data_IF_469029581786
#
_entry.id   IF_469029581786
#
_cell.length_a   1.000
_cell.length_b   1.000
_cell.length_c   1.000
_cell.angle_alpha   90.00
_cell.angle_beta   90.00
_cell.angle_gamma   90.00
#
_symmetry.space_group_name_H-M   'P 1'
#
loop_
_entity.id
_entity.type
_entity.pdbx_description
1 polymer ?
#
# COMPACT_ATOMS: atom_id res chain seq x y z
N UNK A 1 -1.15 -8.58 -10.97
CA UNK A 1 -2.75 -9.08 -11.23
C UNK A 1 -2.83 -9.69 -12.35
N UNK A 2 -2.45 -8.47 -13.58
CA UNK A 2 -2.63 -9.38 -15.08
C UNK A 2 -1.63 -10.16 -15.76
N UNK A 3 -0.77 -10.22 -15.46
CA UNK A 3 0.40 -10.90 -15.88
C UNK A 3 0.20 -12.41 -14.78
N UNK A 4 -0.67 -12.42 -13.50
CA UNK A 4 -0.83 -12.92 -12.72
C UNK A 4 0.99 -13.80 -11.71
N UNK A 5 2.01 -12.60 -11.99
CA UNK A 5 2.98 -12.78 -11.41
C UNK A 5 3.51 -11.86 -9.68
N UNK A 6 2.38 -12.75 -8.99
CA UNK A 6 2.20 -11.24 -8.02
C UNK A 6 3.93 -11.76 -6.84
N UNK A 7 4.24 -13.33 -7.02
CA UNK A 7 5.45 -13.70 -6.52
C UNK A 7 6.41 -13.20 -6.91
N UNK A 8 6.64 -13.34 -8.10
CA UNK A 8 8.26 -13.05 -8.81
C UNK A 8 7.77 -11.73 -8.75
N UNK A 9 7.50 -10.90 -8.79
CA UNK A 9 7.29 -9.15 -8.55
C UNK A 9 7.35 -8.53 -7.38
N UNK A 10 7.63 -9.54 -6.11
CA UNK A 10 7.54 -9.03 -4.63
C UNK A 10 8.67 -10.10 -4.59
N UNK A 11 9.42 -10.83 -4.87
CA UNK A 11 10.83 -11.21 -4.46
C UNK A 11 11.55 -10.61 -5.41
N UNK A 12 11.58 -10.38 -6.68
CA UNK A 12 12.26 -9.35 -7.43
C UNK A 12 12.33 -8.07 -6.49
N UNK A 13 11.16 -7.38 -6.61
CA UNK A 13 11.12 -6.24 -5.66
C UNK A 13 12.38 -6.21 -4.49
N UNK A 14 12.15 -7.38 -3.46
CA UNK A 14 12.61 -7.38 -2.29
C UNK A 14 14.08 -8.03 -2.55
N UNK A 15 14.80 -8.35 -4.18
CA UNK A 15 16.15 -8.53 -4.08
C UNK A 15 17.10 -6.84 -4.24
N UNK A 16 15.98 -6.29 -5.49
CA UNK A 16 16.23 -4.75 -5.80
C UNK A 16 16.36 -4.35 -4.50
N UNK A 17 15.58 -4.11 -3.76
CA UNK A 17 15.52 -3.08 -2.56
C UNK A 17 17.07 -3.67 -1.46
N UNK A 18 17.27 -5.01 -1.70
CA UNK A 18 18.07 -5.38 -0.50
C UNK A 18 19.57 -5.02 -0.82
N UNK A 19 19.82 -5.24 -2.34
CA UNK A 19 20.95 -5.22 -3.18
C UNK A 19 21.15 -3.78 -2.77
N UNK A 20 20.54 -2.95 -2.90
CA UNK A 20 20.64 -1.30 -2.60
C UNK A 20 21.06 -1.10 -1.08
N UNK A 21 20.76 -1.41 -0.54
CA UNK A 21 20.48 -1.33 1.23
C UNK A 21 21.92 -2.01 1.42
N UNK A 22 22.23 -3.19 0.86
CA UNK A 22 23.63 -3.72 0.82
C UNK A 22 25.17 -3.00 0.15
N UNK A 23 24.88 -2.62 -1.02
CA UNK A 23 25.88 -1.46 -1.77
C UNK A 23 25.80 -0.44 -1.23
N UNK A 24 24.79 0.07 -0.10
CA UNK A 24 24.91 1.55 0.10
C UNK A 24 26.27 1.68 1.44
N UNK A 25 27.38 2.89 1.36
CA UNK A 25 28.08 2.84 1.94
C UNK A 25 27.92 4.58 2.39
N UNK A 26 27.48 5.17 3.71
CA UNK A 26 27.13 6.28 4.40
C UNK A 26 28.95 6.25 5.37
N UNK A 27 30.19 7.25 4.91
CA UNK A 27 31.58 7.20 5.50
C UNK A 27 30.44 8.27 6.76
N UNK A 28 30.07 9.48 6.22
CA UNK A 28 29.83 10.78 7.30
C UNK A 28 28.18 10.21 8.25
N UNK A 29 28.17 9.42 8.25
CA UNK A 29 26.85 9.47 9.11
C UNK A 29 27.00 7.69 9.68
N UNK A 30 27.98 7.87 10.38
CA UNK A 30 27.84 6.61 11.13
C UNK A 30 26.93 5.22 11.75
N UNK A 31 26.45 6.33 12.51
CA UNK A 31 24.42 5.65 12.96
C UNK A 31 23.81 4.89 12.13
N UNK A 32 23.71 5.69 11.15
CA UNK A 32 22.88 5.46 10.01
C UNK A 32 23.84 4.52 9.02
N UNK A 33 25.04 4.33 9.25
CA UNK A 33 25.64 2.93 8.27
C UNK A 33 25.50 1.47 9.39
N UNK A 34 25.83 1.93 10.57
CA UNK A 34 25.28 0.97 11.49
C UNK A 34 24.01 0.40 11.48
N UNK A 35 22.90 1.07 11.35
CA UNK A 35 21.36 0.69 11.63
C UNK A 35 21.31 -0.20 10.12
N UNK A 36 21.79 0.62 9.08
CA UNK A 36 22.06 0.01 7.57
C UNK A 36 22.22 -1.69 7.83
N UNK A 37 23.73 -1.57 7.97
CA UNK A 37 24.34 -2.98 7.98
C UNK A 37 23.84 -3.71 9.16
N UNK A 38 23.12 -2.99 10.11
CA UNK A 38 22.29 -4.05 11.13
C UNK A 38 21.15 -4.58 11.16
N UNK A 39 20.14 -3.78 10.61
CA UNK A 39 18.39 -4.06 9.93
C UNK A 39 18.25 -4.18 8.73
N UNK A 40 19.27 -3.94 7.71
CA UNK A 40 18.74 -4.12 6.55
C UNK A 40 17.25 -3.85 6.00
N UNK A 41 17.33 -2.79 6.66
CA UNK A 41 15.68 -2.86 6.09
C UNK A 41 15.46 -2.24 4.76
N UNK A 42 14.25 -2.19 4.31
CA UNK A 42 13.74 -2.05 3.07
C UNK A 42 12.38 -1.45 2.75
N UNK A 43 11.70 -0.78 1.86
CA UNK A 43 10.50 -0.17 1.99
C UNK A 43 9.95 -0.52 0.74
N UNK A 44 9.52 -2.12 0.35
CA UNK A 44 8.36 -2.39 -1.09
C UNK A 44 7.13 -1.53 -0.51
N UNK A 45 6.71 -0.86 -1.48
CA UNK A 45 5.04 -0.41 -1.47
C UNK A 45 4.50 -0.70 -2.80
N UNK A 46 3.19 0.14 -2.70
CA UNK A 46 2.54 -0.33 -3.83
C UNK A 46 1.69 1.12 -4.20
N UNK A 47 1.68 0.91 -5.94
CA UNK A 47 1.12 2.24 -6.64
C UNK A 47 -0.56 1.54 -7.32
N UNK A 48 -1.09 2.58 -8.05
CA UNK A 48 -2.46 2.07 -8.59
C UNK A 48 -3.33 1.72 -8.35
N UNK A 49 -3.58 1.68 -7.46
CA UNK A 49 -4.69 1.24 -6.41
C UNK A 49 -5.85 1.29 -6.69
N UNK A 50 -6.41 2.96 -6.96
CA UNK A 50 -7.13 3.23 -7.82
C UNK A 50 -7.85 3.53 -8.86
N UNK A 51 -6.50 3.24 -10.38
CA UNK A 51 -6.75 3.21 -11.06
C UNK A 51 -7.41 1.70 -11.28
N UNK A 52 -6.62 0.29 -10.70
CA UNK A 52 -6.66 -1.11 -10.79
C UNK A 52 -8.36 -1.23 -10.45
N UNK A 53 -8.90 -0.75 -9.45
CA UNK A 53 -10.15 -0.67 -8.31
C UNK A 53 -10.99 0.38 -10.07
N UNK A 54 -10.68 0.67 -10.59
CA UNK A 54 -11.85 1.79 -11.60
C UNK A 54 -12.01 0.87 -12.87
N UNK A 55 -10.71 0.85 -13.28
CA UNK A 55 -10.70 -0.78 -14.28
C UNK A 55 -11.42 -1.88 -14.39
N UNK A 56 -11.66 -2.65 -12.79
CA UNK A 56 -12.22 -3.23 -12.86
C UNK A 56 -13.63 -2.89 -12.34
N UNK A 57 -13.96 -1.40 -12.86
CA UNK A 57 -15.67 -1.45 -12.25
C UNK A 57 -15.92 -1.52 -10.55
N UNK A 58 -15.04 -1.17 -9.70
CA UNK A 58 -15.02 -1.38 -8.37
C UNK A 58 -14.71 0.20 -8.20
N UNK A 59 -16.18 0.61 -6.92
CA UNK A 59 -15.41 1.88 -5.99
C UNK A 59 -14.92 1.83 -5.17
N UNK A 60 -13.90 2.82 -5.28
CA UNK A 60 -13.10 2.83 -3.94
C UNK A 60 -13.48 2.52 -2.46
N UNK A 61 -15.09 3.59 -2.16
CA UNK A 61 -15.55 2.98 -1.06
C UNK A 61 -16.17 2.17 -1.20
N UNK A 62 -16.29 1.06 -2.00
CA UNK A 62 -17.22 -0.17 -1.41
C UNK A 62 -16.53 -1.14 -0.24
N UNK A 63 -17.01 -2.24 -0.33
CA UNK A 63 -16.83 -3.10 0.35
C UNK A 63 -15.87 -4.32 -0.68
N UNK A 64 -16.13 -4.64 -1.77
CA UNK A 64 -15.33 -4.95 -2.82
C UNK A 64 -13.87 -4.53 -2.78
N UNK A 65 -13.75 -3.12 -2.71
CA UNK A 65 -12.24 -2.77 -2.49
C UNK A 65 -11.85 -2.73 -1.61
N UNK A 66 -12.24 -2.81 -0.20
CA UNK A 66 -11.68 -3.26 0.90
C UNK A 66 -10.96 -4.69 1.03
N UNK A 67 -11.90 -5.59 0.37
CA UNK A 67 -12.26 -7.05 -0.22
C UNK A 67 -10.59 -7.46 -0.78
N UNK A 68 -10.83 -6.61 -2.16
CA UNK A 68 -9.30 -6.36 -2.92
C UNK A 68 -7.94 -6.06 -2.26
N UNK A 69 -8.29 -5.16 -1.74
CA UNK A 69 -7.14 -4.89 -0.79
C UNK A 69 -6.29 -5.73 0.24
N UNK A 70 -7.41 -6.49 1.22
CA UNK A 70 -7.15 -7.35 2.29
C UNK A 70 -6.71 -8.49 1.72
N UNK A 71 -6.55 -9.11 0.84
CA UNK A 71 -6.28 -10.03 -0.27
C UNK A 71 -4.82 -9.97 -0.59
N UNK A 72 -4.77 -8.89 -1.12
CA UNK A 72 -3.72 -8.11 -2.07
C UNK A 72 -2.37 -7.64 -1.40
N UNK A 73 -3.22 -7.55 -0.37
CA UNK A 73 -1.66 -7.24 0.61
C UNK A 73 -1.24 -7.93 1.75
N UNK A 74 -2.21 -8.97 2.24
CA UNK A 74 -1.92 -10.46 2.88
C UNK A 74 -0.95 -10.95 1.50
N UNK A 75 -0.78 -11.05 0.37
CA UNK A 75 0.01 -11.97 -0.51
C UNK A 75 1.10 -11.14 -0.47
N UNK A 76 1.23 -9.77 -0.93
CA UNK A 76 2.64 -9.01 -0.62
C UNK A 76 3.26 -9.09 0.35
N UNK A 77 2.53 -9.28 1.51
CA UNK A 77 3.31 -9.75 2.65
C UNK A 77 4.07 -11.17 2.85
N UNK A 78 2.80 -12.22 2.92
CA UNK A 78 3.68 -13.27 2.58
C UNK A 78 4.67 -13.60 2.00
N UNK A 79 4.54 -13.25 0.43
CA UNK A 79 6.06 -13.39 -0.21
C UNK A 79 6.93 -12.52 -0.01
N UNK A 80 6.63 -11.41 0.42
CA UNK A 80 8.13 -10.69 1.40
C UNK A 80 8.47 -11.22 2.23
N UNK A 81 7.98 -11.78 3.22
CA UNK A 81 8.44 -12.38 4.58
C UNK A 81 9.29 -13.88 3.71
N UNK A 82 8.41 -14.64 2.82
CA UNK A 82 9.14 -15.76 2.37
C UNK A 82 10.74 -15.35 1.37
N UNK A 83 10.53 -14.22 0.70
CA UNK A 83 11.53 -13.54 -0.08
C UNK A 83 12.54 -13.34 0.85
N UNK A 84 12.53 -12.64 2.32
CA UNK A 84 13.37 -12.16 3.21
C UNK A 84 13.93 -12.94 4.30
N UNK A 85 13.31 -14.49 4.07
CA UNK A 85 13.53 -15.77 4.52
C UNK A 85 14.32 -16.34 3.78
N UNK A 86 14.21 -16.39 2.05
CA UNK A 86 14.83 -16.88 1.29
C UNK A 86 16.70 -16.54 0.92
N UNK A 87 16.46 -14.83 1.85
CA UNK A 87 17.97 -14.71 1.53
C UNK A 87 18.44 -15.13 2.86
N UNK A 88 17.72 -14.72 4.21
CA UNK A 88 18.46 -15.02 5.34
C UNK A 88 18.90 -16.40 4.96
N UNK A 89 18.43 -17.38 4.78
CA UNK A 89 18.82 -18.85 4.24
C UNK A 89 20.04 -18.66 3.36
N UNK A 90 20.17 -18.22 2.30
CA UNK A 90 21.43 -18.17 1.10
C UNK A 90 22.69 -17.84 1.86
N UNK A 91 22.25 -16.78 2.80
CA UNK A 91 23.17 -15.56 3.33
C UNK A 91 23.98 -16.20 4.49
N UNK A 92 23.17 -17.11 4.90
CA UNK A 92 23.61 -17.85 6.62
C UNK A 92 23.08 -16.55 7.77
N UNK A 93 22.81 -15.25 7.14
CA UNK A 93 22.39 -14.09 8.28
C UNK A 93 21.07 -13.52 8.71
N UNK A 94 20.64 -13.49 9.49
CA UNK A 94 19.63 -12.72 9.42
C UNK A 94 19.93 -11.06 10.37
N UNK A 95 19.15 -10.28 10.06
CA UNK A 95 19.04 -9.15 11.07
C UNK A 95 19.39 -9.28 12.67
N UNK A 96 19.73 -7.98 13.28
CA UNK A 96 20.48 -7.98 14.23
C UNK A 96 19.43 -8.07 15.30
N UNK A 97 19.22 -8.83 16.26
CA UNK A 97 18.29 -9.37 17.36
C UNK A 97 16.80 -9.87 16.98
N UNK A 98 17.11 -10.63 15.18
CA UNK A 98 15.95 -11.28 14.94
C UNK A 98 15.57 -12.01 16.44
N UNK A 99 16.30 -13.05 17.24
CA UNK A 99 16.21 -13.94 18.15
C UNK A 99 15.08 -12.93 19.14
N UNK A 100 15.00 -12.06 19.25
CA UNK A 100 14.11 -11.21 19.85
C UNK A 100 12.43 -10.75 19.70
N UNK A 101 12.40 -10.93 17.85
CA UNK A 101 11.64 -10.68 17.18
C UNK A 101 10.17 -10.84 17.22
N UNK A 102 9.24 -10.68 16.95
CA UNK A 102 7.83 -10.94 16.70
C UNK A 102 7.66 -12.00 15.91
N UNK A 103 8.70 -12.35 14.88
CA UNK A 103 9.03 -13.62 14.18
C UNK A 103 9.74 -14.43 14.27
N UNK A 104 10.34 -14.46 15.20
CA UNK A 104 11.21 -15.38 16.45
C UNK A 104 10.66 -16.73 17.05
N UNK A 105 9.73 -15.46 18.05
CA UNK A 105 8.91 -15.91 18.93
C UNK A 105 7.58 -16.54 18.23
N UNK A 106 7.17 -16.21 16.96
CA UNK A 106 6.16 -16.79 15.89
C UNK A 106 4.47 -15.94 16.17
N UNK A 107 4.74 -15.31 17.27
CA UNK A 107 2.89 -13.63 17.67
C UNK A 107 2.87 -13.15 15.96
N UNK A 108 3.90 -13.13 15.61
CA UNK A 108 3.69 -12.25 14.03
C UNK A 108 2.62 -12.83 13.57
N UNK A 109 2.50 -14.44 13.16
CA UNK A 109 1.67 -14.95 12.34
C UNK A 109 0.46 -15.16 13.04
N UNK A 110 -0.03 -14.97 13.80
CA UNK A 110 -0.88 -15.83 14.80
C UNK A 110 -1.99 -15.33 13.95
N UNK A 111 -2.62 -13.93 13.96
CA UNK A 111 -2.81 -13.61 12.65
C UNK A 111 -3.70 -14.31 11.67
N UNK A 112 -2.48 -14.75 10.96
CA UNK A 112 -2.89 -15.34 9.49
C UNK A 112 -2.69 -16.55 9.51
N UNK A 113 -2.72 -17.35 10.68
CA UNK A 113 -3.18 -19.05 10.90
C UNK A 113 -3.96 -18.61 11.01
N UNK A 114 -5.11 -17.64 12.18
CA UNK A 114 -6.30 -17.54 12.41
C UNK A 114 -7.16 -17.18 11.58
N UNK A 115 -7.19 -16.07 10.60
CA UNK A 115 -7.77 -15.43 10.05
C UNK A 115 -8.01 -16.09 8.61
N UNK A 116 -8.64 -15.99 7.79
CA UNK A 116 -8.70 -16.01 6.10
C UNK A 116 -8.94 -15.05 5.67
N UNK A 117 -7.97 -14.30 4.64
CA UNK A 117 -8.26 -13.28 4.08
C UNK A 117 -8.35 -13.72 2.65
N UNK A 118 -8.95 -14.54 2.12
CA UNK A 118 -9.22 -15.06 1.18
C UNK A 118 -10.39 -14.25 0.38
N UNK A 119 -10.85 -13.58 -1.39
CA UNK A 119 -11.89 -13.27 -1.60
C UNK A 119 -13.04 -14.04 -1.18
N UNK A 120 -14.46 -13.50 -0.84
CA UNK A 120 -15.54 -14.12 -0.44
C UNK A 120 -16.34 -13.66 -1.57
N UNK A 121 -16.41 -12.73 -2.41
CA UNK A 121 -17.16 -12.41 -3.39
C UNK A 121 -16.79 -12.94 -4.74
N UNK A 122 -17.89 -13.28 -5.88
CA UNK A 122 -17.28 -13.95 -7.03
C UNK A 122 -16.61 -12.50 -8.11
N UNK A 123 -16.80 -11.15 -7.98
CA UNK A 123 -16.10 -10.34 -8.58
C UNK A 123 -15.06 -10.22 -8.26
N UNK A 124 -14.51 -10.16 -7.00
CA UNK A 124 -13.26 -9.99 -6.36
C UNK A 124 -12.17 -11.79 -6.42
N UNK A 125 -12.70 -12.39 -6.40
CA UNK A 125 -11.96 -14.05 -6.59
C UNK A 125 -11.55 -13.88 -8.02
N UNK A 126 -12.41 -13.60 -9.39
CA UNK A 126 -12.32 -13.15 -10.40
C UNK A 126 -11.08 -12.78 -10.75
N UNK A 127 -10.57 -11.39 -9.72
CA UNK A 127 -9.40 -10.57 -9.93
C UNK A 127 -8.21 -11.58 -9.57
N UNK A 128 -8.37 -12.47 -8.43
CA UNK A 128 -7.39 -13.40 -8.21
C UNK A 128 -7.19 -14.72 -8.80
N UNK A 129 -7.88 -15.14 -10.35
CA UNK A 129 -8.08 -16.47 -11.00
C UNK A 129 -6.56 -16.72 -11.55
N UNK A 130 -5.90 -17.63 -11.05
CA UNK A 130 -4.86 -18.18 -11.66
C UNK A 130 -3.38 -17.69 -11.20
N UNK A 131 -3.87 -16.72 -9.50
CA UNK A 131 -3.04 -16.77 -8.46
C UNK A 131 -3.08 -17.23 -7.43
N UNK A 132 -2.11 -18.15 -6.93
CA UNK A 132 -2.31 -19.20 -5.86
C UNK A 132 -2.11 -18.29 -4.65
N UNK A 133 -3.63 -18.02 -3.95
CA UNK A 133 -3.54 -17.10 -2.26
C UNK A 133 -3.36 -18.12 -1.22
N UNK A 134 -2.16 -17.51 -0.55
CA UNK A 134 -2.07 -17.84 0.68
C UNK A 134 -2.84 -18.55 1.56
N UNK A 135 -2.50 -19.63 1.85
CA UNK A 135 -3.75 -20.44 2.87
C UNK A 135 -3.04 -20.28 4.34
N UNK A 136 -4.06 -20.75 4.98
CA UNK A 136 -3.29 -20.81 6.81
C UNK A 136 -2.59 -22.08 7.23
N UNK A 137 -2.57 -23.23 6.31
CA UNK A 137 -1.51 -23.86 5.82
C UNK A 137 -0.04 -23.02 5.21
N UNK A 138 -0.19 -22.62 4.44
CA UNK A 138 1.04 -21.95 3.64
C UNK A 138 1.83 -21.37 4.70
N UNK A 139 0.73 -20.50 5.64
CA UNK A 139 1.36 -19.25 6.88
C UNK A 139 1.50 -20.03 8.07
N UNK A 140 1.58 -21.47 8.26
CA UNK A 140 1.83 -22.26 9.39
C UNK A 140 3.46 -22.61 8.89
N UNK A 141 3.37 -23.35 7.43
CA UNK A 141 4.78 -23.69 6.91
C UNK A 141 5.57 -22.40 6.52
N UNK A 142 5.61 -21.19 6.56
CA UNK A 142 5.91 -20.05 6.53
C UNK A 142 6.48 -19.45 7.56
N UNK A 143 5.87 -19.60 8.56
CA UNK A 143 6.50 -19.51 10.21
C UNK A 143 7.23 -20.42 10.67
N UNK A 144 7.44 -21.95 10.40
CA UNK A 144 8.23 -22.92 10.81
C UNK A 144 10.06 -22.67 9.66
N UNK A 145 9.32 -22.15 8.72
CA UNK A 145 10.48 -21.57 7.68
C UNK A 145 11.37 -20.46 8.42
N UNK A 146 10.31 -19.99 9.23
CA UNK A 146 11.50 -18.19 9.29
C UNK A 146 11.71 -18.37 10.62
N UNK A 147 11.58 -19.18 11.44
CA UNK A 147 12.25 -19.77 13.22
C UNK A 147 13.26 -20.99 12.58
N UNK A 148 13.29 -21.11 11.48
CA UNK A 148 14.37 -22.19 11.18
C UNK A 148 16.03 -21.39 10.81
N UNK A 149 15.77 -20.46 9.65
CA UNK A 149 16.29 -19.72 8.88
C UNK A 149 16.45 -18.25 9.30
N UNK A 150 15.37 -17.73 9.54
CA UNK A 150 15.26 -16.53 9.95
C UNK A 150 14.65 -15.32 8.97
N UNK A 151 15.03 -14.10 9.19
CA UNK A 151 14.83 -13.16 8.49
C UNK A 151 15.99 -12.13 8.08
N UNK A 152 16.25 -11.99 6.74
CA UNK A 152 17.22 -11.12 6.18
C UNK A 152 16.98 -9.55 6.71
N UNK A 153 16.25 -8.95 6.24
CA UNK A 153 15.24 -7.77 6.71
C UNK A 153 14.26 -7.55 7.74
N UNK A 154 15.08 -6.68 8.33
CA UNK A 154 13.95 -6.53 9.79
C UNK A 154 12.96 -5.90 9.18
N UNK A 155 12.57 -4.67 8.18
CA UNK A 155 11.67 -3.87 8.14
C UNK A 155 11.34 -4.63 6.66
N UNK A 156 10.44 -4.57 6.15
CA UNK A 156 10.04 -4.68 4.17
C UNK A 156 9.06 -3.85 3.72
N UNK A 157 8.14 -3.90 4.17
CA UNK A 157 7.07 -2.87 3.72
C UNK A 157 6.58 -1.62 4.00
N UNK A 158 6.37 -0.44 2.82
CA UNK A 158 6.06 0.47 3.75
C UNK A 158 5.19 1.33 2.00
N UNK A 159 4.48 2.15 2.62
CA UNK A 159 3.53 2.68 1.41
C UNK A 159 3.83 3.88 1.03
N UNK A 160 4.81 4.51 0.23
CA UNK A 160 4.90 6.18 -0.12
C UNK A 160 4.28 6.26 -0.72
N UNK A 161 4.33 7.75 -1.23
CA UNK A 161 3.31 8.80 -2.13
C UNK A 161 4.31 8.13 -3.17
N UNK A 162 3.88 8.34 -4.47
CA UNK A 162 4.62 7.61 -5.23
C UNK A 162 4.34 8.87 -7.08
N UNK A 163 4.02 10.31 -6.27
CA UNK A 163 4.14 11.53 -6.92
C UNK A 163 4.21 11.50 -8.33
N UNK A 164 5.80 11.77 -9.01
CA UNK A 164 6.19 11.98 -10.04
C UNK A 164 6.79 10.69 -11.10
N UNK A 165 6.91 9.92 -9.87
CA UNK A 165 7.17 8.18 -10.51
C UNK A 165 5.82 7.72 -11.33
N UNK A 166 4.80 8.22 -10.69
CA UNK A 166 3.60 7.54 -11.06
C UNK A 166 2.81 7.62 -12.47
N UNK A 167 3.36 8.83 -12.72
CA UNK A 167 3.23 9.65 -14.21
C UNK A 167 4.23 8.76 -15.33
N UNK A 168 5.35 8.21 -14.84
CA UNK A 168 6.19 7.41 -15.61
C UNK A 168 5.48 5.96 -15.86
N UNK A 169 4.97 6.13 -14.54
CA UNK A 169 4.21 4.07 -14.86
C UNK A 169 2.52 3.96 -15.19
N UNK A 170 2.43 5.42 -15.59
CA UNK A 170 1.08 5.61 -15.98
C UNK A 170 -0.33 4.82 -14.82
N UNK A 171 0.07 5.16 -13.55
CA UNK A 171 -0.33 4.57 -12.17
C UNK A 171 -1.15 5.96 -12.04
N UNK A 172 -2.30 5.27 -11.19
CA UNK A 172 -2.81 6.72 -9.84
C UNK A 172 -1.52 6.33 -8.57
N UNK A 173 -1.47 7.65 -8.20
CA UNK A 173 -0.36 7.94 -7.32
C UNK A 173 -0.60 6.89 -5.64
N UNK A 174 0.08 6.42 -5.45
CA UNK A 174 0.62 5.27 -4.18
C UNK A 174 -0.77 4.44 -4.18
N UNK A 175 -1.52 4.04 -3.60
CA UNK A 175 -3.08 3.53 -2.61
C UNK A 175 -3.98 4.33 -2.70
N UNK A 176 -3.46 5.78 -2.56
CA UNK A 176 -4.45 6.72 -2.61
C UNK A 176 -5.29 7.14 -3.76
N UNK A 177 -6.79 7.73 -3.03
CA UNK A 177 -8.07 8.12 -4.40
C UNK A 177 -7.14 8.77 -4.91
N UNK A 178 -7.93 9.13 -6.33
CA UNK A 178 -7.34 10.30 -6.96
C UNK A 178 -7.55 11.64 -6.78
N UNK A 179 -7.16 12.77 -7.00
CA UNK A 179 -7.80 14.31 -6.69
C UNK A 179 -8.52 14.82 -7.73
N UNK A 180 -8.11 14.27 -9.00
CA UNK A 180 -9.19 14.69 -10.01
C UNK A 180 -8.84 13.73 -11.47
N UNK A 181 -10.01 13.67 -11.71
CA UNK A 181 -10.08 12.72 -13.19
C UNK A 181 -8.67 13.35 -14.36
N UNK A 182 -8.90 14.09 -14.24
CA UNK A 182 -8.17 14.75 -15.51
C UNK A 182 -7.43 15.92 -14.99
N UNK A 183 -5.83 15.68 -14.43
CA UNK A 183 -5.17 16.68 -13.77
C UNK A 183 -4.57 17.73 -14.75
N UNK A 184 -5.09 19.38 -14.78
CA UNK A 184 -4.29 20.43 -15.10
C UNK A 184 -3.05 20.88 -14.67
N UNK A 185 -1.96 21.05 -15.39
CA UNK A 185 -0.59 21.46 -14.93
C UNK A 185 -0.02 22.64 -16.46
N UNK A 186 0.48 23.67 -15.32
CA UNK A 186 0.97 24.43 -15.87
C UNK A 186 2.41 24.32 -15.60
N UNK A 187 2.76 24.25 -17.09
CA UNK A 187 4.33 24.05 -17.29
C UNK A 187 5.17 25.45 -17.93
N UNK A 188 5.53 26.66 -17.34
CA UNK A 188 6.05 27.28 -18.17
C UNK A 188 4.79 28.37 -18.93
N UNK A 189 4.36 28.29 -20.18
CA UNK A 189 3.80 28.70 -20.92
C UNK A 189 2.80 28.12 -21.27
N UNK A 190 2.36 26.57 -20.83
CA UNK A 190 2.02 25.82 -21.72
C UNK A 190 1.23 25.44 -20.61
N UNK A 191 -0.25 24.75 -20.74
CA UNK A 191 -0.96 23.75 -19.98
C UNK A 191 -1.28 22.66 -20.50
N UNK A 192 -0.74 21.32 -19.88
CA UNK A 192 -0.87 20.08 -19.80
C UNK A 192 -1.90 19.23 -19.13
N UNK A 193 -2.50 18.37 -19.78
CA UNK A 193 -3.72 17.57 -19.38
C UNK A 193 -3.50 16.22 -19.09
N UNK A 194 -3.40 15.58 -17.57
CA UNK A 194 -3.26 14.23 -17.55
C UNK A 194 -4.60 13.55 -17.10
N UNK A 195 -5.24 13.06 -17.90
CA UNK A 195 -6.02 11.91 -17.94
C UNK A 195 -6.02 10.93 -17.08
N UNK A 196 -6.74 10.45 -16.08
CA UNK A 196 -6.43 9.08 -15.07
C UNK A 196 -6.43 7.96 -15.67
N UNK A 197 -5.02 7.26 -15.11
CA UNK A 197 -5.12 5.36 -16.16
C UNK A 197 -6.50 4.77 -16.16
N UNK A 198 -6.45 4.51 -17.59
CA UNK A 198 -7.71 3.75 -18.09
C UNK A 198 -9.10 4.55 -17.70
N UNK A 199 -8.80 6.01 -17.87
CA UNK A 199 -10.07 6.81 -17.65
C UNK A 199 -10.70 6.63 -19.14
N UNK A 200 -12.12 6.44 -18.96
CA UNK A 200 -13.14 5.93 -20.35
C UNK A 200 -14.30 6.55 -20.24
N UNK A 201 -15.09 6.42 -20.99
CA UNK A 201 -16.89 6.77 -20.54
C UNK A 201 -17.44 6.09 -19.65
N UNK A 202 -16.88 4.68 -19.82
CA UNK A 202 -17.53 3.07 -18.65
C UNK A 202 -16.60 3.32 -17.59
N UNK A 203 -15.30 3.90 -17.84
CA UNK A 203 -14.71 4.01 -16.00
C UNK A 203 -14.69 5.26 -15.32
N UNK A 204 -15.60 6.37 -15.79
CA UNK A 204 -15.53 7.71 -15.55
C UNK A 204 -16.12 7.84 -14.05
N UNK A 205 -16.77 7.47 -13.76
CA UNK A 205 -17.74 7.01 -12.15
C UNK A 205 -17.02 6.44 -11.10
N UNK A 206 -16.21 5.67 -11.61
CA UNK A 206 -15.15 4.71 -10.30
C UNK A 206 -14.48 6.08 -9.96
N UNK A 207 -13.83 6.65 -10.83
CA UNK A 207 -12.84 7.75 -11.02
C UNK A 207 -13.22 8.61 -9.87
N UNK A 208 -14.20 8.70 -8.91
CA UNK A 208 -14.16 9.71 -7.47
C UNK A 208 -13.52 10.41 -7.12
N UNK A 209 -13.56 11.69 -7.13
CA UNK A 209 -12.31 12.90 -6.40
C UNK A 209 -12.44 12.24 -5.11
N UNK A 210 -11.13 12.38 -4.45
CA UNK A 210 -11.01 11.94 -3.23
C UNK A 210 -11.30 13.25 -1.96
N UNK A 211 -11.77 14.11 -2.17
CA UNK A 211 -12.26 15.47 -1.89
C UNK A 211 -14.20 15.16 -1.89
N UNK A 212 -14.55 14.52 -2.80
CA UNK A 212 -15.99 14.30 -2.50
C UNK A 212 -16.38 12.37 -1.91
N UNK A 213 -15.17 12.19 -1.65
CA UNK A 213 -15.31 10.64 -1.06
C UNK A 213 -15.33 11.12 0.85
N UNK A 214 -16.43 10.01 1.41
CA UNK A 214 -16.23 9.71 3.14
C UNK A 214 -15.22 9.24 3.43
N UNK A 215 -14.02 10.09 4.27
CA UNK A 215 -13.29 10.01 4.57
C UNK A 215 -12.94 8.49 5.65
N UNK A 216 -14.04 8.57 6.15
CA UNK A 216 -14.19 7.12 7.24
C UNK A 216 -13.79 5.72 6.34
N UNK A 217 -14.52 6.09 4.87
CA UNK A 217 -14.35 5.03 4.28
C UNK A 217 -12.81 4.49 3.70
N UNK A 218 -12.59 5.86 3.45
CA UNK A 218 -10.52 5.54 2.66
C UNK A 218 -10.09 5.34 4.56
N UNK A 219 -10.17 6.04 5.19
CA UNK A 219 -9.54 5.76 6.85
C UNK A 219 -9.69 4.11 7.03
N UNK A 220 -11.29 3.59 6.75
CA UNK A 220 -11.38 1.87 6.53
C UNK A 220 -10.84 0.83 5.35
N UNK A 221 -10.37 1.31 4.58
CA UNK A 221 -9.56 0.84 3.68
C UNK A 221 -7.93 0.36 3.93
N UNK A 222 -7.84 1.74 4.34
CA UNK A 222 -6.31 2.06 4.56
C UNK A 222 -5.95 1.04 6.15
N UNK A 223 -6.81 1.02 7.27
CA UNK A 223 -6.71 0.17 7.91
C UNK A 223 -6.61 -1.47 7.57
N UNK A 224 -7.59 -1.22 6.82
CA UNK A 224 -7.65 -2.86 5.90
C UNK A 224 -6.22 -3.03 5.01
N UNK A 225 -5.34 -2.37 4.90
CA UNK A 225 -3.86 -2.54 3.78
C UNK A 225 -3.23 -2.73 4.70
N UNK A 226 -3.25 -1.58 6.40
CA UNK A 226 -1.99 -1.52 7.21
C UNK A 226 -1.95 -2.85 7.90
N UNK A 227 -2.84 -3.53 7.92
CA UNK A 227 -2.89 -5.10 9.01
C UNK A 227 -1.87 -5.69 8.14
N UNK A 228 -1.30 -5.56 7.06
CA UNK A 228 -0.56 -6.17 6.54
C UNK A 228 1.04 -5.25 5.79
N UNK A 229 1.13 -3.86 6.45
CA UNK A 229 2.49 -3.60 5.86
C UNK A 229 3.35 -3.46 7.24
N UNK A 230 4.10 -3.86 7.71
CA UNK A 230 4.87 -3.94 8.93
C UNK A 230 5.34 -2.15 9.16
N UNK A 231 5.47 -1.60 8.36
CA UNK A 231 5.88 -0.13 8.71
C UNK A 231 4.56 0.91 8.40
N UNK A 232 4.56 1.72 7.69
CA UNK A 232 3.27 2.90 7.60
C UNK A 232 2.93 2.88 5.93
N UNK A 233 1.80 4.06 6.06
CA UNK A 233 1.38 4.35 4.70
C UNK A 233 0.95 5.72 4.49
N UNK A 234 1.77 6.27 3.63
CA UNK A 234 1.20 7.95 3.55
C UNK A 234 -0.27 8.33 3.30
N UNK A 235 -0.81 8.73 4.39
CA UNK A 235 -2.34 8.63 4.14
C UNK A 235 -3.08 9.98 4.50
N UNK A 236 -3.35 10.32 3.29
CA UNK A 236 -3.89 11.77 3.04
C UNK A 236 -4.97 12.29 3.66
N UNK A 237 -5.26 12.55 4.39
CA UNK A 237 -6.85 13.31 4.51
C UNK A 237 -7.45 14.67 3.27
N UNK A 238 -8.45 14.15 2.71
CA UNK A 238 -9.24 15.52 2.28
C UNK A 238 -10.25 15.84 2.25
N UNK A 239 -10.12 17.16 2.55
CA UNK A 239 -11.64 17.65 3.22
C UNK A 239 -11.46 19.20 2.33
N UNK A 240 -12.95 19.78 2.39
CA UNK A 240 -13.04 21.15 1.18
C UNK A 240 -13.00 22.00 2.93
N UNK A 241 -13.06 23.43 2.11
CA UNK A 241 -12.51 24.62 2.75
C UNK A 241 -13.80 24.75 3.99
N UNK A 242 -15.01 24.30 4.00
CA UNK A 242 -15.90 24.84 5.04
C UNK A 242 -15.81 23.60 5.91
N UNK A 243 -15.14 22.68 6.09
CA UNK A 243 -15.05 21.62 6.85
C UNK A 243 -14.96 22.24 8.34
N UNK A 244 -15.49 22.03 9.39
CA UNK A 244 -15.67 22.02 10.67
C UNK A 244 -14.52 21.86 11.23
N UNK A 245 -13.60 22.47 12.98
CA UNK A 245 -12.83 21.53 13.09
C UNK A 245 -13.06 20.56 14.08
N UNK A 246 -14.20 20.39 14.55
CA UNK A 246 -14.81 19.18 15.27
C UNK A 246 -14.89 18.15 14.31
N UNK A 247 -15.15 18.24 13.30
CA UNK A 247 -15.08 17.41 11.74
C UNK A 247 -13.79 16.59 11.64
N UNK A 248 -13.32 17.44 11.51
CA UNK A 248 -12.03 17.44 11.03
C UNK A 248 -11.23 16.52 12.44
N UNK A 249 -11.26 16.88 13.52
CA UNK A 249 -10.83 16.22 14.61
C UNK A 249 -11.14 14.82 15.04
N UNK A 250 -12.63 14.86 14.36
CA UNK A 250 -13.49 12.71 14.45
C UNK A 250 -12.88 12.06 13.21
N UNK A 251 -11.75 12.40 12.28
CA UNK A 251 -11.05 11.82 11.10
C UNK A 251 -9.64 11.62 11.75
N UNK A 252 -9.11 11.96 12.74
CA UNK A 252 -7.39 11.93 13.47
C UNK A 252 -8.27 11.08 14.14
N UNK A 253 -9.01 11.37 15.58
CA UNK A 253 -9.48 10.33 16.54
C UNK A 253 -9.98 9.01 16.11
N UNK A 254 -10.60 8.55 14.55
CA UNK A 254 -11.08 7.50 14.27
C UNK A 254 -10.00 6.94 13.33
N UNK A 255 -9.34 7.46 12.62
CA UNK A 255 -7.86 7.05 12.52
C UNK A 255 -7.03 6.19 13.36
N UNK A 256 -6.99 7.07 14.36
CA UNK A 256 -6.26 6.48 15.51
C UNK A 256 -7.32 5.30 16.44
N UNK A 257 -8.26 4.85 16.43
CA UNK A 257 -9.13 3.85 17.05
C UNK A 257 -9.37 3.10 15.65
N UNK A 258 -8.95 3.45 14.74
CA UNK A 258 -8.73 1.99 13.41
C UNK A 258 -7.44 1.46 13.49
N UNK A 259 -6.58 2.56 14.14
CA UNK A 259 -5.49 1.53 14.40
C UNK A 259 -4.08 2.16 13.15
N UNK A 260 -4.65 3.07 12.51
CA UNK A 260 -3.50 3.68 11.52
C UNK A 260 -2.42 3.93 12.27
N UNK A 261 -0.92 3.86 11.95
CA UNK A 261 -0.10 4.32 12.80
C UNK A 261 0.62 5.48 12.04
N UNK A 262 -0.37 6.37 11.22
CA UNK A 262 0.23 7.63 10.91
C UNK A 262 -0.70 8.02 9.96
N UNK A 263 -0.92 9.74 9.63
CA UNK A 263 -1.41 10.51 8.95
C UNK A 263 -0.57 11.29 8.21
N UNK A 264 -0.60 12.01 7.41
CA UNK A 264 0.41 12.30 6.24
C UNK A 264 0.06 13.78 6.57
N UNK A 265 -0.87 14.37 5.80
CA UNK A 265 -0.94 15.68 5.01
C UNK A 265 -2.43 15.84 4.92
N UNK A 266 -3.20 16.86 5.60
CA UNK A 266 -4.66 17.26 5.38
C UNK A 266 -4.28 17.95 4.34
N UNK A 267 -5.02 18.12 2.58
CA UNK A 267 -5.25 18.60 1.93
C UNK A 267 -6.63 19.04 1.66
N UNK A 268 -6.21 20.50 1.34
CA UNK A 268 -7.99 21.27 1.58
C UNK A 268 -8.15 21.98 0.39
N UNK A 269 -9.15 21.46 0.17
CA UNK A 269 -9.42 21.94 -1.25
C UNK A 269 -10.18 23.56 -0.85
N UNK A 270 -9.98 24.42 -1.49
CA UNK A 270 -11.05 25.55 -1.68
C UNK A 270 -12.03 25.59 -2.25
N UNK A 271 -13.45 25.90 -1.73
CA UNK A 271 -14.74 26.01 -2.92
C UNK A 271 -14.12 27.13 -3.12
N UNK A 272 -13.86 27.24 -4.17
CA UNK A 272 -14.44 28.25 -5.24
C UNK A 272 -16.05 28.56 -5.85
N UNK A 273 -16.68 29.45 -6.04
CA UNK A 273 -18.10 29.50 -6.20
C UNK A 273 -18.32 28.98 -7.62
N UNK A 274 -17.39 28.57 -8.44
CA UNK A 274 -17.49 28.11 -9.72
C UNK A 274 -17.23 26.57 -10.10
N UNK A 275 -16.80 26.25 -8.59
CA UNK A 275 -16.58 24.59 -9.37
C UNK A 275 -17.68 23.60 -9.00
N UNK A 276 -19.17 23.91 -9.22
CA UNK A 276 -19.91 23.08 -9.22
C UNK A 276 -20.14 22.90 -10.62
N UNK A 277 -19.06 21.83 -11.83
CA UNK A 277 -19.01 21.57 -13.32
C UNK A 277 -20.01 20.40 -13.31
N UNK A 278 -20.51 19.56 -12.63
CA UNK A 278 -20.56 18.64 -12.35
C UNK A 278 -22.30 18.62 -12.16
N UNK A 279 -23.10 20.10 -12.19
CA UNK A 279 -24.27 19.96 -11.98
C UNK A 279 -25.07 21.15 -12.90
N UNK A 280 -24.54 21.45 -13.78
CA UNK A 280 -24.47 22.45 -15.02
C UNK A 280 -25.12 21.48 -16.58
N UNK A 281 -26.31 21.70 -16.50
CA UNK A 281 -27.00 20.96 -18.08
C UNK A 281 -26.19 21.21 -19.23
#
# INVERSE_FOLDING_TARGET
>A
MENKEIREAVHAGMEALTAVSDMTIIPNAPTVKKANDELHSVGLGAMNLHGYLAKNKIAYESAEAKEFARTFFMMLNYYSIEKSMEIAKEKGETFKDFDKSDYANGTYFEKYETTDYSPVTEKVQQLFEGIHIPTKEDWTSLKEQVKTYGLYNSYRLAIAPTQSISYVQNATSSVMPIVSQIESRTYANATTYYPMPYLSKDTFWYYKSSYDMNQFKLIDLIAEIQEHIDQGISTILYVNSDISTRELARYYIYAHKKGLKSLYYTRTRKLSVEECVACTV
#
